data_IF_438343489240
#
_entry.id   IF_438343489240
#
_cell.length_a   1.000
_cell.length_b   1.000
_cell.length_c   1.000
_cell.angle_alpha   90.00
_cell.angle_beta   90.00
_cell.angle_gamma   90.00
#
_symmetry.space_group_name_H-M   'P 1'
#
loop_
_entity.id
_entity.type
_entity.pdbx_description
1 polymer ?
#
# COMPACT_ATOMS: atom_id res chain seq x y z
N UNK A 1 -12.45 -6.57 -13.86
CA UNK A 1 -11.30 -7.35 -13.45
C UNK A 1 -11.20 -9.06 -13.45
N UNK A 2 -12.07 -9.39 -14.31
CA UNK A 2 -12.04 -10.93 -14.32
C UNK A 2 -10.89 -11.27 -15.12
N UNK A 3 -9.80 -10.64 -16.22
CA UNK A 3 -9.06 -11.35 -16.87
C UNK A 3 -7.40 -10.52 -16.14
N UNK A 4 -7.29 -9.67 -14.80
CA UNK A 4 -6.61 -9.18 -14.42
C UNK A 4 -5.19 -10.38 -13.87
N UNK A 5 -4.27 -10.54 -14.12
CA UNK A 5 -3.28 -11.29 -13.71
C UNK A 5 -2.70 -11.21 -12.83
N UNK A 6 -2.70 -11.98 -11.39
CA UNK A 6 -1.91 -11.82 -10.27
C UNK A 6 -0.86 -11.40 -10.15
N UNK A 7 -0.51 -10.99 -8.92
CA UNK A 7 1.35 -10.38 -8.52
C UNK A 7 1.33 -10.52 -7.55
N UNK A 8 2.44 -11.58 -7.23
CA UNK A 8 2.93 -11.73 -5.95
C UNK A 8 3.85 -10.83 -5.28
N UNK A 9 4.21 -9.94 -5.42
CA UNK A 9 4.60 -8.75 -4.71
C UNK A 9 4.23 -7.56 -4.99
N UNK A 10 3.96 -6.89 -3.28
CA UNK A 10 3.29 -5.66 -3.20
C UNK A 10 4.09 -4.15 -3.49
N UNK A 11 5.20 -4.92 -3.15
CA UNK A 11 6.08 -3.64 -3.45
C UNK A 11 6.81 -3.89 -4.88
N UNK A 12 6.41 -2.71 -5.29
CA UNK A 12 7.12 -1.89 -6.38
C UNK A 12 8.10 -0.79 -5.87
N UNK A 13 9.51 -1.23 -5.82
CA UNK A 13 10.12 -0.53 -4.91
C UNK A 13 11.10 0.70 -5.42
N UNK A 14 10.65 1.71 -6.50
CA UNK A 14 10.62 3.01 -6.75
C UNK A 14 9.58 3.87 -7.06
N UNK A 15 8.48 3.41 -6.93
CA UNK A 15 7.63 4.31 -7.62
C UNK A 15 7.36 5.78 -6.17
N UNK A 16 7.73 6.36 -6.63
CA UNK A 16 7.62 7.87 -5.96
C UNK A 16 6.20 8.58 -5.94
N UNK A 17 5.23 7.87 -4.88
CA UNK A 17 4.03 8.12 -4.70
C UNK A 17 4.27 10.07 -4.31
N UNK A 18 3.73 10.98 -4.69
CA UNK A 18 3.52 12.31 -4.69
C UNK A 18 2.69 12.66 -5.18
N UNK A 19 2.32 14.11 -4.94
CA UNK A 19 1.33 15.12 -5.70
C UNK A 19 2.09 15.94 -6.61
N UNK A 20 2.26 15.92 -8.08
CA UNK A 20 2.51 16.70 -9.12
C UNK A 20 1.79 17.43 -10.42
N UNK A 21 2.37 18.54 -10.24
CA UNK A 21 1.31 19.47 -10.75
C UNK A 21 0.56 18.99 -12.55
N UNK A 22 1.33 18.02 -12.88
CA UNK A 22 0.91 17.13 -14.17
C UNK A 22 -0.24 16.39 -14.20
N UNK A 23 -0.54 15.83 -12.77
CA UNK A 23 -0.76 14.08 -12.57
C UNK A 23 -2.12 14.23 -13.50
N UNK A 24 -2.81 13.37 -14.09
CA UNK A 24 -3.54 12.82 -14.65
C UNK A 24 -4.92 12.39 -13.47
N UNK A 25 -5.84 13.33 -13.29
CA UNK A 25 -6.72 13.03 -12.12
C UNK A 25 -7.46 12.16 -12.75
N UNK A 26 -8.06 11.13 -11.48
CA UNK A 26 -9.14 9.80 -11.50
C UNK A 26 -10.05 10.33 -11.20
N UNK A 27 -10.87 9.20 -11.23
CA UNK A 27 -12.57 9.00 -10.32
C UNK A 27 -12.28 8.87 -9.29
N UNK A 28 -12.50 10.01 -8.33
CA UNK A 28 -12.13 10.46 -6.95
C UNK A 28 -13.57 9.41 -6.50
N UNK A 29 -14.30 8.90 -6.44
CA UNK A 29 -15.53 8.46 -6.10
C UNK A 29 -14.98 6.89 -6.20
N UNK A 30 -14.67 6.69 -7.42
CA UNK A 30 -14.69 5.14 -7.21
C UNK A 30 -13.20 4.69 -6.69
N UNK A 31 -12.07 5.91 -6.45
CA UNK A 31 -11.08 5.74 -5.32
C UNK A 31 -11.31 5.24 -4.21
N UNK A 32 -12.06 6.12 -3.81
CA UNK A 32 -12.27 6.21 -2.74
C UNK A 32 -12.97 5.26 -1.89
N UNK A 33 -14.13 4.11 -3.06
CA UNK A 33 -14.86 3.50 -2.45
C UNK A 33 -14.19 2.30 -2.49
N UNK A 34 -13.00 2.11 -3.79
CA UNK A 34 -12.23 0.83 -3.57
C UNK A 34 -11.06 0.63 -1.90
N UNK A 35 -10.95 2.17 -1.50
CA UNK A 35 -9.80 2.34 -0.84
C UNK A 35 -10.51 2.27 0.91
N UNK A 36 -12.21 2.43 0.53
CA UNK A 36 -12.61 2.11 1.81
C UNK A 36 -12.99 0.37 2.36
N UNK A 37 -12.77 -0.38 1.11
CA UNK A 37 -13.02 -1.23 1.14
C UNK A 37 -11.31 -2.38 1.28
N UNK A 38 -10.33 -1.64 0.69
CA UNK A 38 -9.15 -1.75 1.85
C UNK A 38 -8.45 -1.54 2.92
N UNK A 39 -9.08 -0.32 3.51
CA UNK A 39 -8.67 -0.09 4.84
C UNK A 39 -9.37 -1.18 5.86
N UNK A 40 -10.76 -1.24 5.34
CA UNK A 40 -11.34 -2.94 6.40
C UNK A 40 -10.31 -3.81 6.07
N UNK A 41 -9.98 -4.15 4.86
CA UNK A 41 -9.75 -5.49 4.91
C UNK A 41 -8.15 -5.39 5.42
N UNK A 42 -6.97 -4.10 5.25
CA UNK A 42 -6.01 -3.94 5.84
C UNK A 42 -6.08 -4.26 7.81
N UNK A 43 -7.25 -4.08 8.52
CA UNK A 43 -7.35 -4.50 9.52
C UNK A 43 -7.11 -5.75 9.92
N UNK A 44 -7.74 -6.94 9.21
CA UNK A 44 -7.52 -8.25 8.98
C UNK A 44 -6.30 -9.05 8.47
N UNK A 45 -5.71 -8.28 7.53
CA UNK A 45 -4.38 -8.52 6.91
C UNK A 45 -3.61 -7.64 7.18
N UNK A 46 -2.50 -7.76 8.07
CA UNK A 46 -1.58 -6.92 7.80
C UNK A 46 -0.34 -6.96 7.27
N UNK A 47 -0.17 -7.82 5.94
CA UNK A 47 0.76 -7.82 4.90
C UNK A 47 0.35 -6.59 3.92
N UNK A 48 -0.97 -6.15 3.97
CA UNK A 48 -1.13 -5.01 3.29
C UNK A 48 -1.11 -3.50 3.80
N UNK A 49 -1.49 -3.43 5.25
CA UNK A 49 -1.81 -2.20 6.33
C UNK A 49 -0.76 -0.99 5.62
N UNK A 50 0.67 -1.35 5.43
CA UNK A 50 1.21 -0.16 4.87
C UNK A 50 1.45 0.31 4.15
N UNK A 51 1.00 -0.51 2.49
CA UNK A 51 0.27 -0.17 1.09
C UNK A 51 -0.25 0.80 1.66
N UNK A 52 -1.51 0.28 2.17
CA UNK A 52 -2.95 0.84 2.53
C UNK A 52 -2.83 2.08 3.18
N UNK A 53 -1.86 2.17 4.04
CA UNK A 53 -1.97 3.30 4.85
C UNK A 53 -1.16 4.90 3.82
N UNK A 54 0.08 4.30 3.11
CA UNK A 54 0.70 5.43 2.25
C UNK A 54 -0.49 5.60 1.21
N UNK A 55 -1.07 4.90 0.20
CA UNK A 55 -1.89 5.28 -0.73
C UNK A 55 -3.51 6.44 -0.41
N UNK A 56 -4.01 5.80 1.23
CA UNK A 56 -4.69 6.24 1.76
C UNK A 56 -4.63 7.84 2.09
N UNK A 57 -3.08 8.71 1.67
CA UNK A 57 -2.74 9.74 2.09
C UNK A 57 -3.81 10.82 0.81
N UNK A 58 -3.89 10.24 -0.41
CA UNK A 58 -4.29 10.25 -1.73
C UNK A 58 -5.81 10.68 -1.71
N UNK A 59 -6.63 10.78 -0.71
CA UNK A 59 -8.41 10.42 -0.53
C UNK A 59 -8.86 11.58 -1.49
N UNK A 60 -8.30 12.85 -0.78
CA UNK A 60 -8.59 14.28 -1.40
C UNK A 60 -8.12 14.63 -3.03
N UNK A 61 -7.54 13.58 -3.45
CA UNK A 61 -6.96 14.40 -4.94
C UNK A 61 -6.10 13.53 -5.55
N UNK A 62 -6.60 11.82 -5.72
CA UNK A 62 -5.87 10.95 -6.59
C UNK A 62 -5.77 11.00 -7.89
N UNK A 63 -5.07 10.61 -7.95
CA UNK A 63 -4.18 10.02 -9.57
C UNK A 63 -4.41 8.81 -10.19
N UNK A 64 -4.00 8.83 -11.68
CA UNK A 64 -4.47 7.73 -12.23
C UNK A 64 -2.71 6.53 -11.88
N UNK A 65 -1.39 7.44 -11.46
CA UNK A 65 -0.38 6.57 -10.56
C UNK A 65 -1.56 6.00 -9.00
N UNK A 66 -1.93 6.93 -8.50
CA UNK A 66 -2.25 6.40 -6.75
C UNK A 66 -3.34 4.85 -7.67
N UNK A 67 -4.11 5.59 -8.38
CA UNK A 67 -5.06 4.56 -8.88
C UNK A 67 -4.63 2.84 -9.51
N UNK A 68 -3.13 2.96 -10.30
CA UNK A 68 -2.41 1.70 -10.71
C UNK A 68 -1.80 1.28 -9.26
N UNK A 69 -1.27 1.59 -8.21
CA UNK A 69 -0.92 1.08 -6.85
C UNK A 69 -2.14 1.01 -6.29
N UNK A 70 -3.52 1.40 -6.30
CA UNK A 70 -5.00 0.53 -5.88
C UNK A 70 -4.86 -0.89 -6.82
N UNK A 71 -4.85 -0.54 -7.83
CA UNK A 71 -5.22 -1.93 -8.59
C UNK A 71 -3.64 -3.01 -8.21
N UNK A 72 -3.13 -2.54 -8.14
CA UNK A 72 -1.74 -3.49 -8.02
C UNK A 72 -2.17 -4.12 -6.66
N UNK A 73 -2.83 -3.52 -5.50
CA UNK A 73 -2.91 -3.90 -4.23
C UNK A 73 -4.33 -4.97 -4.48
N UNK A 74 -5.19 -4.83 -5.19
CA UNK A 74 -6.22 -5.51 -5.39
C UNK A 74 -5.56 -6.76 -6.45
N UNK A 75 -4.88 -7.15 -7.37
CA UNK A 75 -3.94 -7.74 -8.25
C UNK A 75 -2.95 -8.83 -6.88
N UNK A 76 -2.79 -8.59 -6.17
CA UNK A 76 -2.17 -9.17 -5.28
C UNK A 76 -2.81 -9.86 -4.19
N UNK A 77 -3.85 -9.09 -3.98
CA UNK A 77 -4.79 -9.71 -3.03
C UNK A 77 -5.41 -10.84 -3.81
N UNK A 78 -5.78 -10.69 -4.96
CA UNK A 78 -6.51 -11.69 -6.25
C UNK A 78 -5.48 -13.07 -6.16
N UNK A 79 -4.59 -12.91 -5.82
CA UNK A 79 -3.30 -13.95 -6.45
C UNK A 79 -3.12 -14.61 -4.62
N UNK A 80 -3.13 -13.88 -3.50
CA UNK A 80 -3.20 -14.83 -2.01
C UNK A 80 -4.35 -14.45 -1.16
N UNK A 81 -5.45 -15.10 -1.23
CA UNK A 81 -6.43 -14.99 -0.71
C UNK A 81 -6.90 -16.07 0.18
N UNK A 82 -5.74 -17.35 0.50
CA UNK A 82 -5.24 -18.07 1.78
C UNK A 82 -4.18 -17.70 2.26
N UNK A 83 -3.20 -16.70 1.96
CA UNK A 83 -1.81 -16.66 2.29
C UNK A 83 -2.01 -15.38 3.44
N UNK A 84 -1.42 -15.65 4.59
CA UNK A 84 -1.03 -14.80 5.71
C UNK A 84 0.22 -14.91 6.18
N UNK A 85 0.29 -13.89 7.04
CA UNK A 85 2.01 -13.91 7.59
C UNK A 85 1.30 -15.03 9.28
N UNK A 86 2.89 -15.53 9.11
CA UNK A 86 2.83 -16.56 10.26
C UNK A 86 3.86 -15.86 11.12
N UNK A 87 3.43 -16.06 12.57
CA UNK A 87 4.16 -15.49 13.24
C UNK A 87 4.03 -17.05 14.35
N UNK A 88 5.76 -17.07 14.30
CA UNK A 88 6.02 -18.60 15.15
C UNK A 88 6.68 -18.08 16.34
N UNK A 89 6.46 -18.80 17.80
CA UNK A 89 7.16 -18.63 18.31
C UNK A 89 8.52 -18.85 18.34
N UNK A 90 9.90 -17.74 18.38
CA UNK A 90 11.31 -17.91 18.51
C UNK A 90 11.63 -18.20 19.76
N UNK A 91 12.25 -19.06 20.43
CA UNK A 91 12.49 -19.32 21.39
C UNK A 91 12.99 -19.20 22.87
N UNK A 92 13.23 -17.70 22.65
CA UNK A 92 14.10 -16.26 23.08
C UNK A 92 13.09 -15.34 22.94
N UNK A 93 12.99 -14.15 23.74
CA UNK A 93 12.52 -13.34 24.29
C UNK A 93 13.17 -12.10 23.72
N UNK A 94 14.09 -12.26 22.36
CA UNK A 94 15.07 -10.83 21.63
C UNK A 94 14.56 -10.49 20.50
N UNK A 95 13.89 -9.31 20.54
CA UNK A 95 13.45 -8.47 19.59
C UNK A 95 14.17 -8.06 18.91
N UNK A 96 14.40 -8.24 18.15
CA UNK A 96 15.34 -7.29 16.76
C UNK A 96 14.39 -6.45 15.94
N UNK A 97 14.60 -5.50 16.49
CA UNK A 97 14.14 -4.73 15.07
C UNK A 97 14.87 -3.90 13.96
N UNK A 98 14.70 -4.25 12.84
CA UNK A 98 15.14 -3.81 11.44
C UNK A 98 14.21 -2.48 11.17
N UNK A 99 14.85 -1.13 11.35
CA UNK A 99 14.44 -0.37 10.70
C UNK A 99 14.91 0.12 9.40
N UNK A 100 14.09 -0.26 8.06
CA UNK A 100 14.61 0.84 6.93
C UNK A 100 14.23 2.10 7.06
N UNK A 101 15.74 2.93 6.97
CA UNK A 101 14.77 4.48 7.47
C UNK A 101 14.78 4.78 5.70
N UNK A 102 14.27 4.93 5.09
CA UNK A 102 13.80 5.32 3.54
C UNK A 102 13.70 7.11 3.68
N UNK A 103 15.00 7.58 4.18
CA UNK A 103 15.57 9.45 3.67
C UNK A 103 15.16 9.73 2.74
N UNK A 104 13.95 10.29 2.74
CA UNK A 104 13.38 10.74 1.60
C UNK A 104 12.70 9.89 0.46
N UNK A 105 11.23 9.03 0.92
CA UNK A 105 10.64 7.83 0.51
C UNK A 105 9.18 8.57 0.11
N UNK A 106 8.86 9.60 0.60
CA UNK A 106 7.71 10.82 0.33
C UNK A 106 8.07 11.89 -0.32
N UNK A 107 7.94 11.81 -1.86
CA UNK A 107 8.12 13.22 -2.53
C UNK A 107 7.28 14.02 -2.14
N UNK A 108 6.10 13.91 -1.39
CA UNK A 108 5.20 14.64 -1.07
C UNK A 108 5.95 15.85 0.10
N UNK A 109 6.46 15.17 1.17
CA UNK A 109 6.18 15.74 2.85
C UNK A 109 7.81 15.51 3.15
N UNK A 110 8.96 14.83 2.12
CA UNK A 110 9.77 14.90 2.98
C UNK A 110 10.24 14.88 4.57
N UNK A 111 9.26 13.96 5.26
CA UNK A 111 9.01 13.90 6.99
C UNK A 111 8.98 12.34 7.01
N UNK A 112 9.55 11.74 7.67
CA UNK A 112 10.06 10.84 9.00
C UNK A 112 8.46 10.22 8.99
N UNK A 113 8.09 9.34 8.75
CA UNK A 113 7.03 8.38 9.43
C UNK A 113 6.72 7.86 11.02
N UNK A 114 8.37 8.11 11.68
CA UNK A 114 8.93 7.97 12.53
C UNK A 114 8.39 9.17 13.66
N UNK A 115 7.62 8.77 15.25
CA UNK A 115 7.78 9.96 16.06
C UNK A 115 8.46 9.27 16.85
#
# INVERSE_FOLDING_TARGET
MLDCKPIDTLREQNHKLGLYPDQAPTDTERYQRLMGKLINLAHTRPDIAYAVGVVSQFMHSPSEDHMGVVTRILRYLKGTPGKGLMFSKYGHTDMEGYTDADWAGSATDRRSTSG
#
